data_IF_573201601157
#
_entry.id   IF_573201601157
#
_cell.length_a   1.000
_cell.length_b   1.000
_cell.length_c   1.000
_cell.angle_alpha   90.00
_cell.angle_beta   90.00
_cell.angle_gamma   90.00
#
_symmetry.space_group_name_H-M   'P 1'
#
loop_
_entity.id
_entity.type
_entity.pdbx_description
1 polymer ?
#
# COMPACT_ATOMS: atom_id res chain seq x y z
N UNK A 1 -15.79 -33.51 78.11
CA UNK A 1 -14.65 -32.51 78.13
C UNK A 1 -14.02 -33.28 76.53
N UNK A 2 -14.10 -33.31 75.56
CA UNK A 2 -13.40 -33.70 74.23
C UNK A 2 -14.08 -33.99 72.97
N UNK A 3 -15.51 -33.67 72.84
CA UNK A 3 -15.98 -33.88 71.03
C UNK A 3 -15.94 -32.58 70.51
N UNK A 4 -16.10 -31.21 71.36
CA UNK A 4 -16.20 -30.11 70.67
C UNK A 4 -15.34 -29.32 69.63
N UNK A 5 -13.84 -30.10 69.72
CA UNK A 5 -12.87 -28.96 69.27
C UNK A 5 -12.62 -29.52 68.04
N UNK A 6 -12.96 -30.66 67.37
CA UNK A 6 -12.86 -31.33 65.99
C UNK A 6 -13.11 -31.43 64.71
N UNK A 7 -14.12 -30.13 64.86
CA UNK A 7 -15.32 -29.98 63.28
C UNK A 7 -14.20 -28.33 63.24
N UNK A 8 -13.73 -27.76 63.63
CA UNK A 8 -13.29 -25.93 62.84
C UNK A 8 -11.45 -26.38 62.35
N UNK A 9 -11.33 -27.64 61.72
CA UNK A 9 -10.42 -27.43 61.17
C UNK A 9 -10.01 -27.70 59.55
N UNK A 10 -11.04 -27.82 59.08
CA UNK A 10 -11.15 -28.47 57.53
C UNK A 10 -11.46 -27.50 56.22
N UNK A 11 -12.21 -26.46 56.78
CA UNK A 11 -13.20 -25.49 55.73
C UNK A 11 -12.16 -24.24 55.07
N UNK A 12 -10.96 -24.56 54.85
CA UNK A 12 -10.08 -23.57 54.23
C UNK A 12 -9.33 -23.62 52.80
N UNK A 13 -9.65 -24.75 52.85
CA UNK A 13 -8.55 -25.07 51.37
C UNK A 13 -9.34 -24.02 50.33
N UNK A 14 -10.86 -24.74 49.98
CA UNK A 14 -11.57 -24.36 48.55
C UNK A 14 -11.50 -23.24 48.37
N UNK A 15 -12.39 -22.25 49.40
CA UNK A 15 -12.22 -21.03 48.86
C UNK A 15 -11.01 -20.00 48.51
N UNK A 16 -9.99 -20.86 48.81
CA UNK A 16 -8.37 -19.91 48.03
C UNK A 16 -8.29 -20.25 46.75
N UNK A 17 -8.41 -21.50 46.37
CA UNK A 17 -8.38 -22.10 45.25
C UNK A 17 -9.64 -21.82 44.19
N UNK A 18 -11.32 -21.32 44.85
CA UNK A 18 -12.09 -20.61 44.04
C UNK A 18 -11.65 -18.99 43.69
N UNK A 19 -10.85 -18.18 44.51
CA UNK A 19 -9.95 -17.07 44.76
C UNK A 19 -9.38 -17.07 43.60
N UNK A 20 -8.12 -17.58 43.57
CA UNK A 20 -7.36 -18.10 42.72
C UNK A 20 -7.83 -18.32 40.95
N UNK A 21 -8.65 -19.26 40.69
CA UNK A 21 -9.02 -19.51 39.79
C UNK A 21 -10.24 -18.51 39.15
N UNK A 22 -10.71 -17.80 39.93
CA UNK A 22 -11.62 -16.37 39.46
C UNK A 22 -10.77 -15.33 38.86
N UNK A 23 -9.59 -15.14 39.70
CA UNK A 23 -8.42 -14.41 39.28
C UNK A 23 -8.19 -14.71 37.78
N UNK A 24 -7.53 -15.60 37.90
CA UNK A 24 -7.12 -15.98 36.79
C UNK A 24 -7.71 -15.74 35.67
N UNK A 25 -9.21 -16.48 35.57
CA UNK A 25 -10.24 -16.12 34.95
C UNK A 25 -10.87 -14.51 34.40
N UNK A 26 -10.68 -13.65 35.34
CA UNK A 26 -10.49 -11.86 35.39
C UNK A 26 -9.84 -11.43 34.19
N UNK A 27 -8.27 -12.22 34.80
CA UNK A 27 -7.11 -11.77 34.11
C UNK A 27 -7.32 -12.17 32.80
N UNK A 28 -7.47 -13.10 32.28
CA UNK A 28 -7.70 -14.10 30.87
C UNK A 28 -9.24 -12.98 30.13
N UNK A 29 -9.89 -12.05 30.63
CA UNK A 29 -10.53 -11.57 29.93
C UNK A 29 -10.74 -10.52 30.15
N UNK A 30 -9.64 -9.83 31.04
CA UNK A 30 -8.63 -8.38 30.89
C UNK A 30 -8.24 -8.23 29.62
N UNK A 31 -7.13 -8.84 29.67
CA UNK A 31 -6.22 -9.52 28.27
C UNK A 31 -6.61 -9.18 26.81
N UNK A 32 -7.79 -10.02 26.75
CA UNK A 32 -8.96 -9.76 25.33
C UNK A 32 -9.61 -8.27 25.00
N UNK A 33 -9.73 -7.77 25.74
CA UNK A 33 -10.07 -6.15 25.67
C UNK A 33 -9.01 -5.30 25.15
N UNK A 34 -7.97 -5.60 25.21
CA UNK A 34 -6.28 -4.86 24.46
C UNK A 34 -6.42 -4.98 23.35
N UNK A 35 -7.36 -4.69 22.17
CA UNK A 35 -6.66 -4.69 20.48
C UNK A 35 -5.19 -3.71 20.00
N UNK A 36 -4.48 -4.55 19.82
CA UNK A 36 -2.91 -4.17 19.12
C UNK A 36 -3.41 -3.07 18.57
N UNK A 37 -4.03 -2.98 17.81
CA UNK A 37 -4.77 -1.97 16.80
C UNK A 37 -5.43 -0.28 17.70
N UNK A 38 -4.27 0.30 17.27
CA UNK A 38 -4.30 1.57 17.44
C UNK A 38 -5.11 2.61 16.55
N UNK A 39 -5.80 3.83 16.20
CA UNK A 39 -5.82 4.89 15.88
C UNK A 39 -5.25 5.87 15.99
N UNK A 40 -4.53 6.57 15.40
CA UNK A 40 -3.74 7.70 15.58
C UNK A 40 -4.62 9.30 15.13
N UNK A 41 -5.53 9.90 15.72
CA UNK A 41 -6.26 10.95 15.08
C UNK A 41 -5.30 12.05 14.76
N UNK A 42 -5.69 12.61 13.41
CA UNK A 42 -5.42 13.74 12.59
C UNK A 42 -6.00 15.15 12.47
N UNK A 43 -5.74 16.00 12.12
CA UNK A 43 -6.44 17.06 11.94
C UNK A 43 -6.85 16.88 10.59
N UNK A 44 -7.89 17.53 10.45
CA UNK A 44 -8.34 17.85 8.97
C UNK A 44 -7.48 17.59 7.81
N UNK A 45 -6.81 19.14 7.78
CA UNK A 45 -6.01 19.07 7.14
C UNK A 45 -4.91 18.32 6.79
N UNK A 46 -4.48 18.03 7.81
CA UNK A 46 -3.22 16.83 7.93
C UNK A 46 -3.91 15.04 7.08
N UNK A 47 -4.89 15.18 7.38
CA UNK A 47 -6.24 14.25 6.68
C UNK A 47 -6.02 14.27 5.04
N UNK A 48 -6.13 15.09 4.60
CA UNK A 48 -6.50 16.15 3.37
C UNK A 48 -5.23 15.83 2.33
N UNK A 49 -4.16 16.27 3.41
CA UNK A 49 -2.59 16.10 3.10
C UNK A 49 -2.57 14.81 2.24
N UNK A 50 -2.51 13.78 3.49
CA UNK A 50 -2.32 12.47 3.52
C UNK A 50 -2.80 11.82 2.47
N UNK A 51 -4.37 11.83 2.14
CA UNK A 51 -4.84 11.61 0.93
C UNK A 51 -4.93 12.42 -0.40
N UNK A 52 -3.82 13.25 -0.88
CA UNK A 52 -3.74 13.78 -2.31
C UNK A 52 -1.96 13.70 -2.11
N UNK A 53 -1.38 13.04 -1.23
CA UNK A 53 0.45 12.90 -1.31
C UNK A 53 0.19 11.05 -2.89
N UNK A 54 0.76 11.44 -3.26
CA UNK A 54 1.61 10.52 -4.71
C UNK A 54 2.81 10.76 -4.85
N UNK A 55 3.19 9.56 -5.85
CA UNK A 55 4.49 9.65 -6.10
C UNK A 55 5.02 10.71 -6.98
N UNK A 56 4.10 11.80 -7.52
CA UNK A 56 4.32 13.05 -8.45
C UNK A 56 4.49 14.47 -7.48
N UNK A 57 3.62 14.22 -6.27
CA UNK A 57 3.36 15.60 -5.32
C UNK A 57 4.19 15.65 -3.72
N UNK A 58 5.08 14.17 -3.76
CA UNK A 58 5.32 13.90 -2.68
C UNK A 58 6.50 12.99 -2.47
N UNK A 59 6.94 12.06 -3.94
CA UNK A 59 7.89 10.81 -4.08
C UNK A 59 8.14 10.02 -2.79
N UNK A 60 6.45 9.64 -2.54
CA UNK A 60 6.04 8.65 -1.80
C UNK A 60 4.78 8.20 -2.22
N UNK A 61 4.59 6.97 -2.38
CA UNK A 61 3.43 6.28 -2.59
C UNK A 61 1.82 6.49 -1.94
N UNK A 62 1.03 7.09 -2.97
CA UNK A 62 -0.48 7.51 -2.79
C UNK A 62 -1.53 6.34 -1.19
N UNK A 63 -1.88 7.11 -0.88
CA UNK A 63 -2.71 6.01 0.58
C UNK A 63 -3.20 4.87 -0.61
N UNK A 64 -3.82 5.09 -1.85
CA UNK A 64 -4.31 3.38 -2.75
C UNK A 64 -3.14 2.54 -3.01
N UNK A 65 -1.94 2.97 -3.12
CA UNK A 65 -1.02 1.91 -3.57
C UNK A 65 -0.47 1.49 -2.46
N UNK A 66 -0.28 2.51 -1.42
CA UNK A 66 0.20 1.89 0.25
C UNK A 66 -1.38 0.84 0.46
N UNK A 67 -2.39 0.80 0.55
CA UNK A 67 -3.58 0.02 0.56
C UNK A 67 -3.12 -1.54 -0.68
N UNK A 68 -2.59 -1.58 -1.11
CA UNK A 68 -2.77 -2.29 -2.26
C UNK A 68 -0.98 -3.51 -1.64
N UNK A 69 -0.02 -2.75 -1.26
CA UNK A 69 1.31 -3.02 -0.63
C UNK A 69 0.74 -3.59 0.53
N UNK A 70 -0.15 -3.02 1.42
CA UNK A 70 -0.24 -3.55 2.82
C UNK A 70 -1.47 -4.75 2.62
N UNK A 71 -2.73 -4.65 1.76
CA UNK A 71 -2.87 -6.03 1.42
C UNK A 71 -2.47 -7.56 0.95
N UNK A 72 -1.35 -6.89 0.56
CA UNK A 72 -0.54 -8.07 0.14
C UNK A 72 0.62 -8.29 0.77
N UNK A 73 1.09 -7.94 2.26
CA UNK A 73 2.00 -8.01 2.69
C UNK A 73 3.60 -7.35 1.54
N UNK A 74 3.33 -6.51 1.34
CA UNK A 74 4.41 -5.87 -0.05
C UNK A 74 4.83 -4.46 0.71
N UNK A 75 4.08 -3.73 1.60
CA UNK A 75 4.69 -2.49 2.28
C UNK A 75 5.93 -2.60 2.02
N UNK A 76 6.54 -3.52 3.27
CA UNK A 76 8.04 -3.35 3.49
C UNK A 76 8.93 -3.69 2.63
N UNK A 77 8.64 -4.74 1.66
CA UNK A 77 9.74 -5.09 1.10
C UNK A 77 9.84 -4.12 -0.17
N UNK A 78 8.75 -3.21 -0.29
CA UNK A 78 8.74 -2.01 -1.57
C UNK A 78 9.94 -1.25 -1.06
N UNK A 79 10.31 -1.06 0.08
CA UNK A 79 11.25 0.03 0.60
C UNK A 79 12.21 -0.69 -0.12
N UNK A 80 13.02 -2.16 0.29
CA UNK A 80 14.29 -2.53 -0.03
C UNK A 80 14.41 -3.43 -1.06
N UNK A 81 13.40 -4.21 -2.08
CA UNK A 81 13.42 -4.58 -2.89
C UNK A 81 12.06 -4.22 -4.31
N UNK A 82 11.95 -3.24 -4.70
CA UNK A 82 11.38 -2.52 -5.23
C UNK A 82 11.11 -3.30 -5.85
N UNK A 83 11.74 -3.34 -7.35
CA UNK A 83 11.62 -4.17 -8.32
C UNK A 83 11.47 -5.69 -8.75
N UNK A 84 11.56 -6.24 -7.36
CA UNK A 84 10.76 -7.68 -7.02
C UNK A 84 9.36 -7.77 -6.65
N UNK A 85 8.90 -6.17 -6.15
CA UNK A 85 7.65 -6.21 -5.66
C UNK A 85 6.83 -5.50 -6.69
N UNK A 86 7.28 -4.69 -8.05
CA UNK A 86 6.53 -4.72 -9.24
C UNK A 86 6.43 -5.66 -9.79
N UNK A 87 7.41 -6.69 -10.32
CA UNK A 87 7.31 -7.87 -11.19
C UNK A 87 6.19 -8.92 -10.19
N UNK A 88 6.24 -8.83 -8.57
CA UNK A 88 5.27 -9.69 -8.07
C UNK A 88 3.85 -9.20 -8.15
N UNK A 89 3.97 -8.14 -8.12
CA UNK A 89 2.55 -7.36 -8.62
C UNK A 89 1.99 -7.74 -10.17
N UNK A 90 3.01 -7.48 -10.51
CA UNK A 90 2.54 -7.47 -12.66
C UNK A 90 2.35 -9.01 -12.72
N UNK A 91 2.53 -10.06 -12.56
CA UNK A 91 2.58 -11.50 -12.21
C UNK A 91 1.38 -11.69 -11.58
N UNK A 92 0.96 -11.00 -10.69
CA UNK A 92 -0.60 -11.02 -10.14
C UNK A 92 -1.89 -10.35 -10.46
N UNK A 93 -1.60 -9.78 -12.12
CA UNK A 93 -2.71 -9.56 -12.15
C UNK A 93 -3.72 -10.35 -12.82
N UNK A 94 -5.01 -10.16 -12.84
CA UNK A 94 -6.00 -10.66 -13.59
C UNK A 94 -6.18 -10.02 -14.75
N UNK A 95 -6.86 -11.00 -15.86
CA UNK A 95 -7.13 -10.11 -16.97
C UNK A 95 -8.42 -8.83 -16.41
N UNK A 96 -9.35 -9.20 -15.39
CA UNK A 96 -10.37 -8.17 -15.24
C UNK A 96 -10.26 -7.82 -13.27
N UNK A 97 -10.89 -6.40 -13.21
CA UNK A 97 -11.32 -6.15 -12.08
C UNK A 97 -9.94 -5.83 -10.89
N UNK A 98 -8.48 -5.43 -11.10
CA UNK A 98 -7.66 -4.94 -10.84
C UNK A 98 -7.02 -3.62 -10.91
N UNK A 99 -7.65 -2.76 -11.61
CA UNK A 99 -7.93 -1.73 -11.77
C UNK A 99 -6.44 -0.92 -10.36
N UNK A 100 -6.95 -1.68 -8.92
CA UNK A 100 -6.06 -1.04 -7.97
C UNK A 100 -4.53 -1.25 -7.90
N UNK A 101 -4.45 -2.67 -8.50
CA UNK A 101 -2.89 -2.95 -8.95
C UNK A 101 -2.54 -2.99 -10.36
N UNK A 102 -3.49 -2.32 -11.00
CA UNK A 102 -3.08 -1.30 -12.17
C UNK A 102 -2.30 -0.19 -11.89
N UNK A 103 -3.52 0.40 -11.19
CA UNK A 103 -2.62 2.13 -10.58
C UNK A 103 -1.64 1.91 -10.04
N UNK A 104 -2.10 1.14 -9.18
CA UNK A 104 -0.58 0.67 -8.21
C UNK A 104 0.67 0.20 -9.37
N UNK A 105 1.04 0.05 -9.86
CA UNK A 105 2.09 -0.48 -10.96
C UNK A 105 2.72 0.74 -11.41
N UNK A 106 1.57 1.38 -12.22
CA UNK A 106 1.77 2.79 -12.59
C UNK A 106 2.47 3.67 -11.89
N UNK A 107 1.86 3.75 -10.39
CA UNK A 107 2.47 5.09 -9.42
C UNK A 107 4.04 4.43 -8.89
N UNK A 108 4.35 3.05 -8.68
CA UNK A 108 5.07 2.77 -8.12
C UNK A 108 6.18 2.60 -8.56
N UNK A 109 6.21 2.77 -10.32
CA UNK A 109 6.98 2.13 -11.36
C UNK A 109 7.73 3.49 -11.68
N UNK A 110 6.22 4.68 -11.29
CA UNK A 110 6.82 6.52 -11.88
C UNK A 110 8.30 6.11 -10.43
N UNK A 111 7.37 5.73 -9.20
CA UNK A 111 8.62 6.28 -7.90
C UNK A 111 9.36 5.34 -8.22
N UNK A 112 9.72 4.49 -8.71
CA UNK A 112 10.90 3.46 -8.87
C UNK A 112 12.03 4.40 -9.77
N UNK A 113 11.25 4.58 -10.43
CA UNK A 113 11.63 5.37 -12.07
C UNK A 113 12.68 6.44 -11.27
N UNK A 114 11.92 7.70 -10.16
CA UNK A 114 11.98 8.96 -9.70
C UNK A 114 13.02 8.86 -9.52
N UNK A 115 13.58 7.50 -8.26
CA UNK A 115 14.51 7.00 -7.57
C UNK A 115 16.19 6.58 -8.10
N UNK A 116 15.84 6.44 -9.29
CA UNK A 116 16.63 5.17 -9.87
C UNK A 116 17.32 5.86 -11.00
N UNK A 117 16.66 6.47 -11.78
CA UNK A 117 16.88 7.34 -12.92
C UNK A 117 16.65 6.20 -13.84
N UNK A 118 15.87 5.37 -13.87
CA UNK A 118 15.87 4.02 -15.04
C UNK A 118 14.63 4.46 -15.91
N UNK A 119 14.86 5.12 -16.92
CA UNK A 119 14.27 5.01 -18.10
C UNK A 119 13.25 4.28 -18.22
N UNK A 120 13.79 2.97 -18.02
CA UNK A 120 12.62 1.95 -18.70
C UNK A 120 11.37 1.59 -17.35
N UNK A 121 11.56 2.18 -16.10
CA UNK A 121 10.94 1.99 -15.23
C UNK A 121 9.25 3.28 -15.39
N UNK A 122 9.69 4.51 -16.06
CA UNK A 122 9.05 5.36 -16.46
C UNK A 122 8.37 5.10 -17.59
N UNK A 123 8.86 4.65 -18.53
CA UNK A 123 7.82 3.53 -19.87
C UNK A 123 7.03 2.89 -18.86
N UNK A 124 7.36 1.67 -18.11
CA UNK A 124 6.67 0.81 -17.46
C UNK A 124 5.07 1.61 -16.64
N UNK A 125 5.43 2.46 -15.82
CA UNK A 125 4.25 4.05 -15.67
C UNK A 125 3.59 3.85 -16.33
N UNK A 126 3.98 4.43 -18.16
CA UNK A 126 3.51 4.95 -18.87
C UNK A 126 2.52 4.07 -19.57
N UNK A 127 2.73 2.71 -19.21
CA UNK A 127 1.80 1.80 -20.17
C UNK A 127 0.58 1.24 -19.25
N UNK A 128 1.36 0.67 -17.83
CA UNK A 128 -0.10 0.71 -16.99
C UNK A 128 -0.88 1.67 -16.57
N UNK A 129 -0.47 2.84 -16.74
CA UNK A 129 -1.51 3.83 -16.69
C UNK A 129 -2.35 3.83 -17.92
N UNK A 130 -1.56 4.18 -19.00
CA UNK A 130 -2.13 3.63 -20.54
C UNK A 130 -3.22 2.77 -20.50
N UNK A 131 -3.09 1.54 -19.82
CA UNK A 131 -3.99 0.42 -19.92
C UNK A 131 -5.50 0.63 -18.98
N UNK A 132 -5.04 1.48 -18.02
CA UNK A 132 -6.14 1.66 -16.69
C UNK A 132 -6.94 2.73 -17.29
N UNK A 133 -6.71 3.61 -18.54
CA UNK A 133 -7.23 4.94 -18.91
C UNK A 133 -7.72 4.48 -19.83
N UNK A 134 -7.24 3.55 -20.91
CA UNK A 134 -7.64 2.82 -22.26
C UNK A 134 -8.22 1.57 -22.65
N UNK A 135 -9.05 0.94 -21.94
CA UNK A 135 -9.24 -0.09 -22.14
C UNK A 135 -9.71 -0.07 -22.87
N UNK A 136 -9.41 -1.36 -24.16
CA UNK A 136 -9.92 -1.53 -25.42
C UNK A 136 -11.31 -1.96 -25.39
N UNK A 137 -11.74 -3.00 -26.42
CA UNK A 137 -13.22 -3.49 -26.13
C UNK A 137 -13.50 -4.51 -24.86
N UNK A 138 -12.90 -4.61 -24.25
CA UNK A 138 -13.28 -5.17 -22.44
C UNK A 138 -14.32 -4.44 -22.18
N UNK A 139 -15.25 -4.70 -21.50
CA UNK A 139 -16.52 -4.50 -20.79
C UNK A 139 -16.24 -4.11 -19.44
N UNK A 140 -14.71 -3.56 -19.18
CA UNK A 140 -13.81 -3.76 -17.97
C UNK A 140 -14.25 -2.35 -16.89
N UNK A 141 -14.39 -2.91 -16.13
CA UNK A 141 -14.79 -1.91 -14.91
C UNK A 141 -13.40 -0.67 -14.69
N UNK A 142 -14.20 0.14 -15.30
CA UNK A 142 -13.22 1.75 -15.50
C UNK A 142 -13.72 2.24 -14.32
N UNK A 143 -12.02 3.09 -14.11
CA UNK A 143 -11.98 4.13 -13.16
C UNK A 143 -12.87 5.36 -13.30
N UNK A 144 -13.96 5.62 -12.48
CA UNK A 144 -15.09 6.52 -12.39
C UNK A 144 -14.72 8.28 -12.62
N UNK A 145 -14.56 8.84 -13.10
CA UNK A 145 -14.47 9.98 -13.45
C UNK A 145 -14.42 10.64 -11.83
N UNK A 146 -15.27 10.04 -11.09
CA UNK A 146 -15.04 10.84 -9.80
C UNK A 146 -13.90 10.25 -8.73
N UNK A 147 -13.44 8.88 -9.14
CA UNK A 147 -12.39 8.30 -8.45
C UNK A 147 -11.04 9.55 -8.71
N UNK A 148 -10.43 9.72 -7.80
CA UNK A 148 -9.03 10.58 -7.81
C UNK A 148 -8.36 10.23 -8.29
N UNK A 149 -8.08 8.56 -8.03
CA UNK A 149 -7.38 7.57 -9.36
C UNK A 149 -6.76 8.19 -10.85
N UNK A 150 -8.06 8.56 -11.60
CA UNK A 150 -8.34 8.44 -12.62
C UNK A 150 -7.67 10.02 -13.03
N UNK A 151 -8.05 11.19 -12.42
CA UNK A 151 -6.86 12.31 -12.61
C UNK A 151 -5.18 11.81 -12.64
N UNK A 152 -4.66 11.39 -11.70
CA UNK A 152 -3.65 11.22 -11.06
C UNK A 152 -2.99 9.98 -11.88
N UNK A 153 -3.61 8.82 -12.67
CA UNK A 153 -3.56 8.12 -13.91
C UNK A 153 -2.90 9.03 -14.84
N UNK A 154 -3.60 10.03 -15.31
CA UNK A 154 -2.99 11.29 -16.77
C UNK A 154 -1.88 11.59 -16.09
N UNK A 155 -1.63 12.12 -15.06
CA UNK A 155 -0.27 12.86 -15.14
C UNK A 155 0.67 11.57 -14.70
N UNK A 156 0.67 10.54 -14.21
CA UNK A 156 1.79 8.98 -14.42
C UNK A 156 1.62 8.91 -15.80
N UNK A 157 0.67 8.59 -16.21
CA UNK A 157 0.82 8.53 -18.10
C UNK A 157 1.90 9.40 -18.56
N UNK A 158 1.42 11.03 -18.43
CA UNK A 158 2.24 11.96 -19.38
C UNK A 158 3.74 11.99 -18.84
N UNK A 159 3.55 12.15 -17.68
CA UNK A 159 4.95 12.07 -16.62
C UNK A 159 5.95 10.89 -17.17
N UNK A 160 5.48 9.83 -16.92
CA UNK A 160 6.38 8.52 -17.48
C UNK A 160 6.27 8.62 -18.79
N UNK A 161 5.52 8.98 -19.80
CA UNK A 161 5.92 9.08 -21.40
C UNK A 161 6.88 10.10 -21.61
N UNK A 162 6.61 11.01 -21.09
CA UNK A 162 7.63 12.42 -20.98
C UNK A 162 9.39 11.85 -20.54
N UNK A 163 9.25 11.47 -19.03
CA UNK A 163 10.90 10.72 -19.01
C UNK A 163 11.26 9.73 -19.90
N UNK A 164 10.84 8.67 -20.34
CA UNK A 164 11.04 7.67 -20.43
C UNK A 164 11.25 8.21 -21.94
N UNK A 165 11.25 8.95 -22.54
CA UNK A 165 11.24 9.24 -23.62
C UNK A 165 12.53 10.21 -24.05
N UNK A 166 12.83 10.88 -22.72
CA UNK A 166 13.50 12.04 -22.72
C UNK A 166 14.81 11.53 -23.25
N UNK A 167 15.56 12.28 -23.92
CA UNK A 167 17.08 12.17 -23.95
C UNK A 167 18.11 13.68 -23.24
N UNK A 168 19.00 12.93 -22.11
CA UNK A 168 19.28 13.44 -21.05
C UNK A 168 20.72 14.15 -21.29
N UNK A 169 21.14 13.68 -22.51
CA UNK A 169 22.35 14.02 -23.60
C UNK A 169 22.08 15.15 -24.55
N UNK A 170 21.02 15.66 -24.78
CA UNK A 170 20.83 16.59 -26.04
C UNK A 170 20.06 17.90 -25.03
N UNK A 171 19.77 18.03 -23.85
CA UNK A 171 18.68 18.94 -23.35
C UNK A 171 19.33 20.38 -23.52
N UNK A 172 19.24 21.05 -24.29
CA UNK A 172 20.26 22.56 -23.85
C UNK A 172 19.41 23.40 -22.66
N UNK A 173 20.06 24.45 -21.93
CA UNK A 173 19.66 25.25 -20.66
C UNK A 173 18.79 24.76 -19.61
N UNK A 174 18.40 23.32 -19.44
CA UNK A 174 17.75 22.69 -18.03
C UNK A 174 16.34 22.00 -19.61
N UNK A 175 16.27 22.50 -20.34
CA UNK A 175 14.97 21.84 -20.84
C UNK A 175 15.38 19.96 -21.19
N UNK A 176 14.64 19.38 -20.69
CA UNK A 176 14.39 17.84 -21.39
C UNK A 176 13.82 17.89 -22.50
N UNK A 177 14.97 17.28 -23.58
CA UNK A 177 14.07 17.21 -24.84
C UNK A 177 13.31 15.71 -25.22
N UNK A 178 12.38 15.62 -25.68
CA UNK A 178 11.46 14.30 -25.21
C UNK A 178 11.43 13.99 -27.61
N UNK A 179 11.99 12.99 -27.29
CA UNK A 179 12.48 12.66 -29.09
C UNK A 179 11.04 11.56 -29.18
N UNK A 180 10.44 11.73 -29.92
CA UNK A 180 9.34 10.94 -30.16
C UNK A 180 9.69 10.21 -31.22
N UNK A 181 9.98 8.72 -31.25
CA UNK A 181 10.67 8.10 -32.02
C UNK A 181 10.21 6.86 -32.05
N UNK A 182 9.70 6.17 -33.43
CA UNK A 182 8.95 5.02 -33.38
C UNK A 182 10.25 3.86 -33.28
N UNK A 183 9.91 2.77 -32.67
CA UNK A 183 10.70 1.81 -31.83
C UNK A 183 10.45 0.74 -30.99
N UNK A 184 11.15 -0.35 -30.59
CA UNK A 184 11.02 -0.80 -29.80
C UNK A 184 11.63 -0.46 -28.74
N UNK A 185 11.18 -0.17 -27.44
CA UNK A 185 11.84 0.21 -26.52
C UNK A 185 11.39 -0.66 -25.35
N UNK A 186 12.88 -0.71 -24.72
CA UNK A 186 13.01 -1.98 -23.35
C UNK A 186 11.96 -1.58 -22.07
N UNK A 187 11.44 -2.62 -21.70
CA UNK A 187 10.70 -2.32 -20.44
C UNK A 187 11.15 -3.41 -19.38
N UNK A 188 11.34 -3.66 -18.31
CA UNK A 188 12.10 -3.95 -17.21
C UNK A 188 11.27 -4.83 -17.23
#
# INVERSE_FOLDING_TARGET
MTLTLYLLIQRRPVTAYTKVILISFVSLIVVGCATPVGINPVDIQTGYQLNTESALSANQPSEASKTVLRRNGLMDRFETEPAKVLAELHAGLKPTDDEDKLFTLAELSLLHAQNTGDHTWFLASAVYAWSLLFPGDASAVQLKASDPRFRLAYDLYNQGLAQGLADPEKGDNGEVDVHLKPGNYRLP
#
